data_IF_100942540725
#
_entry.id   IF_100942540725
#
_cell.length_a   1.000
_cell.length_b   1.000
_cell.length_c   1.000
_cell.angle_alpha   90.00
_cell.angle_beta   90.00
_cell.angle_gamma   90.00
#
_symmetry.space_group_name_H-M   'P 1'
#
loop_
_entity.id
_entity.type
_entity.pdbx_description
1 polymer ?
#
# COMPACT_ATOMS: atom_id res chain seq x y z
N UNK A 1 22.57 -10.43 20.98
CA UNK A 1 21.40 -10.12 21.70
C UNK A 1 20.77 -8.82 20.84
N UNK A 2 19.81 -8.81 19.74
CA UNK A 2 19.14 -7.70 19.06
C UNK A 2 18.59 -6.29 20.26
N UNK A 3 18.66 -5.31 20.23
CA UNK A 3 18.25 -4.62 21.55
C UNK A 3 16.66 -4.93 21.21
N UNK A 4 15.56 -4.81 22.46
CA UNK A 4 14.43 -4.49 22.33
C UNK A 4 13.71 -3.80 21.41
N UNK A 5 13.87 -2.38 21.49
CA UNK A 5 13.88 -1.36 20.54
C UNK A 5 13.72 -1.55 19.07
N UNK A 6 14.73 -2.72 18.27
CA UNK A 6 14.71 -2.48 16.98
C UNK A 6 13.45 -3.56 16.58
N UNK A 7 12.78 -4.16 17.71
CA UNK A 7 11.58 -4.94 16.94
C UNK A 7 10.40 -4.30 17.37
N UNK A 8 10.50 -3.24 16.99
CA UNK A 8 9.16 -2.20 17.43
C UNK A 8 9.14 -1.08 15.91
N UNK A 9 10.44 -1.22 15.89
CA UNK A 9 10.51 -0.54 13.86
C UNK A 9 11.15 -1.23 12.80
N UNK A 10 10.85 -2.96 13.53
CA UNK A 10 10.63 -3.84 12.24
C UNK A 10 9.59 -4.15 11.67
N UNK A 11 8.72 -3.62 11.34
CA UNK A 11 7.48 -4.06 10.52
C UNK A 11 7.89 -4.84 9.56
N UNK A 12 7.82 -5.64 9.32
CA UNK A 12 8.30 -6.40 7.94
C UNK A 12 9.28 -7.32 7.64
N UNK A 13 9.78 -7.82 9.00
CA UNK A 13 10.88 -9.56 8.29
C UNK A 13 10.09 -10.81 9.11
N UNK A 14 9.94 -11.41 7.77
CA UNK A 14 8.89 -12.90 8.12
C UNK A 14 10.12 -13.83 8.81
N UNK A 15 11.24 -13.58 8.78
CA UNK A 15 12.30 -14.07 9.49
C UNK A 15 12.09 -14.45 11.24
N UNK A 16 11.76 -13.16 11.60
CA UNK A 16 11.77 -13.19 13.01
C UNK A 16 9.86 -13.52 13.99
N UNK A 17 8.96 -13.05 12.69
CA UNK A 17 8.22 -13.92 12.99
C UNK A 17 7.85 -15.49 12.92
N UNK A 18 8.75 -15.70 12.24
CA UNK A 18 8.72 -17.37 11.73
C UNK A 18 9.97 -17.81 13.34
N UNK A 19 10.91 -17.28 13.26
CA UNK A 19 11.43 -17.48 14.84
C UNK A 19 10.80 -17.63 15.83
N UNK A 20 9.98 -16.60 15.95
CA UNK A 20 9.29 -16.04 17.04
C UNK A 20 7.70 -17.57 17.26
N UNK A 21 7.41 -17.55 15.94
CA UNK A 21 6.08 -18.05 16.48
C UNK A 21 7.00 -20.13 16.49
N UNK A 22 8.07 -20.33 15.79
CA UNK A 22 9.20 -21.43 16.32
C UNK A 22 9.14 -21.78 17.90
N UNK A 23 9.51 -20.44 18.67
CA UNK A 23 10.01 -20.68 19.68
C UNK A 23 8.70 -20.77 20.81
N UNK A 24 7.42 -20.18 20.75
CA UNK A 24 6.11 -20.53 21.37
C UNK A 24 5.86 -21.87 20.62
N UNK A 25 5.77 -22.89 19.70
CA UNK A 25 5.75 -24.15 19.19
C UNK A 25 6.31 -25.12 19.82
N UNK A 26 7.90 -24.70 20.63
CA UNK A 26 8.37 -25.47 21.03
C UNK A 26 7.54 -25.32 22.88
N UNK A 27 7.13 -24.93 23.70
CA UNK A 27 6.41 -24.69 24.85
C UNK A 27 5.02 -25.41 24.67
N UNK A 28 4.21 -24.75 23.89
CA UNK A 28 2.91 -24.96 23.62
C UNK A 28 2.60 -26.30 22.82
N UNK A 29 3.63 -26.14 21.52
CA UNK A 29 2.93 -27.25 20.52
C UNK A 29 2.78 -26.41 19.17
N UNK A 30 2.65 -27.02 18.41
CA UNK A 30 2.39 -26.43 16.75
C UNK A 30 0.49 -26.14 16.72
N UNK A 31 0.25 -26.77 16.91
CA UNK A 31 -0.77 -26.93 16.76
C UNK A 31 -1.99 -25.96 17.29
N UNK A 32 -1.60 -26.08 18.87
CA UNK A 32 -2.13 -24.60 19.45
C UNK A 32 -1.67 -23.46 19.68
N UNK A 33 -0.14 -23.17 19.10
CA UNK A 33 0.40 -21.38 18.71
C UNK A 33 -0.56 -21.10 17.27
N UNK A 34 -0.44 -22.24 16.84
CA UNK A 34 -1.35 -21.29 15.12
C UNK A 34 -2.86 -21.35 15.33
N UNK A 35 -3.06 -21.89 15.95
CA UNK A 35 -4.42 -21.43 16.76
C UNK A 35 -4.88 -20.28 17.56
N UNK A 36 -3.91 -20.53 18.45
CA UNK A 36 -4.15 -19.68 19.52
C UNK A 36 -3.79 -18.17 18.70
N UNK A 37 -1.67 -17.97 18.31
CA UNK A 37 -1.01 -16.37 18.51
C UNK A 37 -1.76 -16.29 16.54
N UNK A 38 -2.24 -17.65 15.89
CA UNK A 38 -2.53 -17.07 14.76
C UNK A 38 -4.07 -16.56 14.58
N UNK A 39 -4.61 -17.69 14.69
CA UNK A 39 -6.18 -17.66 14.42
C UNK A 39 -6.83 -16.16 15.21
N UNK A 40 -6.62 -16.67 16.48
CA UNK A 40 -7.28 -16.31 17.81
C UNK A 40 -6.80 -14.69 17.99
N UNK A 41 -5.71 -14.74 17.76
CA UNK A 41 -5.06 -13.51 18.16
C UNK A 41 -5.19 -12.32 17.14
N UNK A 42 -5.02 -12.57 15.68
CA UNK A 42 -5.17 -11.96 14.58
C UNK A 42 -6.84 -12.19 14.41
N UNK A 43 -7.72 -12.88 14.20
CA UNK A 43 -8.50 -12.50 13.80
C UNK A 43 -9.89 -12.29 15.00
N UNK A 44 -10.07 -12.62 15.80
CA UNK A 44 -10.58 -12.37 17.07
C UNK A 44 -10.68 -11.41 18.20
N UNK A 45 -9.15 -11.08 18.19
CA UNK A 45 -8.97 -9.56 18.60
C UNK A 45 -8.75 -8.55 17.57
N UNK A 46 -7.88 -9.00 16.54
CA UNK A 46 -7.68 -7.18 15.47
C UNK A 46 -8.77 -7.27 15.11
N UNK A 47 -9.63 -8.33 14.73
CA UNK A 47 -10.77 -7.56 13.34
C UNK A 47 -11.59 -6.90 13.59
N UNK A 48 -12.85 -7.53 15.02
CA UNK A 48 -12.97 -6.31 15.90
C UNK A 48 -13.10 -5.40 16.51
N UNK A 49 -12.14 -5.44 16.48
CA UNK A 49 -11.22 -3.79 17.07
C UNK A 49 -10.94 -3.14 15.67
N UNK A 50 -10.65 -3.19 15.19
CA UNK A 50 -10.55 -2.95 13.71
C UNK A 50 -11.81 -2.46 13.19
N UNK A 51 -12.89 -3.09 13.15
CA UNK A 51 -13.97 -2.87 12.70
C UNK A 51 -14.96 -1.89 13.50
N UNK A 52 -14.64 -1.55 14.88
CA UNK A 52 -14.77 -1.13 15.86
C UNK A 52 -14.23 0.57 15.61
N UNK A 53 -13.10 0.42 15.77
CA UNK A 53 -12.25 1.66 15.26
C UNK A 53 -12.59 2.48 13.83
N UNK A 54 -12.66 1.39 12.92
CA UNK A 54 -13.51 2.15 11.58
C UNK A 54 -14.70 2.58 11.83
N UNK A 55 -15.71 2.35 12.55
CA UNK A 55 -16.71 2.56 12.66
C UNK A 55 -16.73 3.83 13.62
N UNK A 56 -15.91 3.90 14.56
CA UNK A 56 -16.07 5.17 15.11
C UNK A 56 -14.88 6.61 14.33
N UNK A 57 -14.17 5.93 13.95
CA UNK A 57 -13.27 6.99 12.93
C UNK A 57 -14.08 7.47 11.37
N UNK A 58 -14.26 6.14 11.27
CA UNK A 58 -15.36 6.39 9.11
C UNK A 58 -16.74 6.39 9.66
N UNK A 59 -17.66 6.32 10.74
CA UNK A 59 -18.56 6.15 10.44
C UNK A 59 -19.88 7.35 11.60
N UNK A 60 -20.99 7.84 10.92
CA UNK A 60 -21.08 8.37 9.58
C UNK A 60 -19.65 8.98 8.90
N UNK A 61 -19.90 8.80 7.44
CA UNK A 61 -18.81 9.54 6.94
C UNK A 61 -18.76 11.16 6.97
N UNK A 62 -17.46 11.71 7.75
CA UNK A 62 -17.90 12.93 8.02
C UNK A 62 -18.10 13.69 6.82
N UNK A 63 -19.04 14.97 6.94
CA UNK A 63 -19.48 15.35 5.57
C UNK A 63 -18.43 16.28 5.22
N UNK A 64 -18.01 16.65 3.99
CA UNK A 64 -16.87 17.08 3.23
C UNK A 64 -17.60 18.35 2.79
N UNK A 65 -17.93 19.51 4.21
CA UNK A 65 -18.32 20.81 4.23
C UNK A 65 -17.19 21.95 4.05
N UNK A 66 -15.64 21.43 3.79
CA UNK A 66 -14.91 22.22 3.72
C UNK A 66 -14.86 22.53 2.37
N UNK A 67 -14.75 24.07 2.40
CA UNK A 67 -14.87 24.71 1.32
C UNK A 67 -13.84 25.07 0.35
N UNK A 68 -12.46 24.17 0.20
CA UNK A 68 -11.65 23.86 -0.14
C UNK A 68 -11.71 22.10 -0.46
N UNK A 69 -12.36 21.72 0.05
CA UNK A 69 -12.48 20.21 -0.61
C UNK A 69 -13.53 20.48 -2.03
N UNK A 70 -14.71 21.21 -1.69
CA UNK A 70 -15.92 21.49 -2.74
C UNK A 70 -15.20 22.44 -3.64
N UNK A 71 -14.14 23.12 -3.87
CA UNK A 71 -13.37 23.35 -4.63
C UNK A 71 -12.67 22.56 -5.99
N UNK A 72 -12.34 21.34 -5.07
CA UNK A 72 -11.93 20.24 -5.58
C UNK A 72 -12.80 19.23 -6.36
N UNK A 73 -13.97 18.85 -5.38
CA UNK A 73 -14.61 17.95 -5.97
C UNK A 73 -15.79 18.38 -7.07
N UNK A 74 -16.07 19.84 -7.84
CA UNK A 74 -15.81 20.10 -8.68
C UNK A 74 -15.98 19.12 -10.00
N UNK A 75 -16.12 19.01 -10.72
CA UNK A 75 -16.56 17.77 -12.32
C UNK A 75 -15.59 18.84 -13.13
N UNK A 76 -14.23 19.23 -13.17
CA UNK A 76 -13.92 19.73 -14.35
C UNK A 76 -14.67 19.82 -15.75
N UNK A 77 -14.66 21.09 -16.46
CA UNK A 77 -15.36 21.08 -17.60
C UNK A 77 -14.65 20.16 -18.84
N UNK A 78 -15.77 20.07 -19.49
CA UNK A 78 -15.40 18.94 -20.01
C UNK A 78 -14.29 19.04 -21.61
N UNK A 79 -14.61 20.63 -21.88
CA UNK A 79 -13.06 20.89 -22.98
C UNK A 79 -11.68 21.02 -21.70
N UNK A 80 -11.78 20.81 -20.37
CA UNK A 80 -10.38 20.48 -19.97
C UNK A 80 -10.00 19.53 -19.85
N UNK A 81 -10.56 18.07 -20.04
CA UNK A 81 -10.40 17.10 -20.40
C UNK A 81 -10.23 16.44 -21.77
N UNK A 82 -10.68 17.53 -22.58
CA UNK A 82 -10.41 17.32 -24.00
C UNK A 82 -8.95 17.61 -24.37
N UNK A 83 -8.19 18.01 -23.42
CA UNK A 83 -6.89 19.42 -23.85
C UNK A 83 -5.73 18.04 -22.70
N UNK A 84 -4.98 17.17 -23.39
CA UNK A 84 -3.76 16.75 -22.49
C UNK A 84 -3.47 18.34 -21.69
N UNK A 85 -3.24 17.74 -20.59
CA UNK A 85 -2.02 19.07 -19.96
C UNK A 85 -0.47 18.99 -20.64
N UNK A 86 -0.52 20.50 -21.00
CA UNK A 86 1.10 20.52 -21.63
C UNK A 86 2.59 19.89 -21.27
N UNK A 87 2.18 19.74 -19.36
CA UNK A 87 3.23 18.80 -19.13
C UNK A 87 3.22 17.54 -19.21
N UNK A 88 1.86 17.06 -19.63
CA UNK A 88 2.44 15.43 -20.00
C UNK A 88 2.39 15.35 -21.56
N UNK A 89 2.24 16.76 -22.66
CA UNK A 89 2.64 16.74 -23.83
C UNK A 89 4.35 16.18 -23.83
N UNK A 90 4.92 17.36 -22.92
CA UNK A 90 6.53 17.66 -23.09
C UNK A 90 7.14 16.47 -22.60
N UNK A 91 6.31 15.32 -21.57
CA UNK A 91 6.30 14.04 -20.93
C UNK A 91 6.74 13.06 -21.68
N UNK A 92 5.47 12.95 -23.12
CA UNK A 92 4.80 12.42 -24.23
C UNK A 92 5.70 12.48 -25.02
N UNK A 93 6.25 13.76 -25.98
CA UNK A 93 7.61 13.98 -26.43
C UNK A 93 8.74 13.10 -26.58
N UNK A 94 9.36 13.60 -25.01
CA UNK A 94 10.28 13.20 -24.46
C UNK A 94 10.35 11.58 -24.48
N UNK A 95 9.26 10.74 -24.08
CA UNK A 95 9.59 9.41 -24.16
C UNK A 95 9.43 8.72 -25.61
N UNK A 96 8.07 9.53 -26.62
CA UNK A 96 8.77 9.31 -27.83
C UNK A 96 9.85 9.38 -28.23
N UNK A 97 10.67 10.34 -28.28
CA UNK A 97 12.05 10.63 -28.72
C UNK A 97 13.09 9.54 -28.04
N UNK A 98 13.16 9.20 -26.70
CA UNK A 98 13.94 8.70 -26.11
C UNK A 98 13.32 6.56 -26.62
N UNK A 99 11.80 6.44 -27.30
CA UNK A 99 11.37 5.37 -28.11
C UNK A 99 12.19 5.21 -29.12
N UNK A 100 12.01 6.55 -30.24
CA UNK A 100 12.56 6.74 -31.88
C UNK A 100 13.99 6.08 -31.52
N UNK A 101 14.50 6.16 -30.34
CA UNK A 101 16.28 5.89 -30.44
C UNK A 101 16.41 4.34 -30.81
N UNK A 102 15.79 4.59 -29.16
CA UNK A 102 15.76 2.24 -29.36
C UNK A 102 14.94 1.69 -30.03
N UNK A 103 14.32 2.63 -30.98
CA UNK A 103 13.82 1.30 -31.98
C UNK A 103 14.63 1.51 -33.20
N UNK A 104 15.30 2.67 -33.45
CA UNK A 104 16.69 2.77 -34.13
C UNK A 104 17.96 1.58 -33.57
N UNK A 105 18.14 2.12 -33.00
CA UNK A 105 19.27 0.95 -32.05
C UNK A 105 18.82 -0.51 -32.12
N UNK A 106 17.73 -0.62 -31.74
CA UNK A 106 17.11 -1.97 -32.00
C UNK A 106 17.13 -2.76 -33.26
N UNK A 107 16.98 -1.42 -34.46
CA UNK A 107 16.89 -2.21 -35.78
C UNK A 107 18.37 -2.61 -36.59
N UNK A 108 19.62 -1.57 -35.80
CA UNK A 108 20.55 -1.43 -36.33
C UNK A 108 21.85 -3.02 -35.46
N UNK A 109 21.29 -3.08 -34.37
CA UNK A 109 21.54 -4.35 -33.76
C UNK A 109 20.61 -5.99 -34.19
N UNK A 110 20.24 -6.08 -35.10
CA UNK A 110 19.23 -6.87 -36.15
C UNK A 110 20.07 -7.67 -37.02
N UNK A 111 21.18 -8.47 -37.27
CA UNK A 111 21.60 -9.19 -37.74
C UNK A 111 20.73 -9.41 -39.34
#
# INVERSE_FOLDING_TARGET
AVPKAAALNAGENLRFYLDYMRDKAKTHGWILTLLWDGILGVFVFNAPLAQYLQRKKLYPPPDLTYPAILEWSKPLPPEQWAKRSAELETAIAKREAELAVQTAQASEDRP
#
